data_IF_104173494129
#
_entry.id   IF_104173494129
#
_cell.length_a   1.000
_cell.length_b   1.000
_cell.length_c   1.000
_cell.angle_alpha   90.00
_cell.angle_beta   90.00
_cell.angle_gamma   90.00
#
_symmetry.space_group_name_H-M   'P 1'
#
loop_
_entity.id
_entity.type
_entity.pdbx_description
1 polymer ?
#
# COMPACT_ATOMS: atom_id res chain seq x y z
N UNK A 1 -11.69 32.06 -9.61
CA UNK A 1 -11.07 31.06 -9.26
C UNK A 1 -11.83 29.85 -9.50
N UNK A 2 -11.36 29.04 -10.04
CA UNK A 2 -11.90 27.25 -10.60
C UNK A 2 -11.65 26.82 -9.02
N UNK A 3 -11.99 26.44 -8.06
CA UNK A 3 -12.19 25.43 -7.35
C UNK A 3 -11.38 23.96 -8.07
N UNK A 4 -10.63 23.67 -8.41
CA UNK A 4 -10.22 22.10 -8.63
C UNK A 4 -10.43 21.10 -7.89
N UNK A 5 -11.54 20.24 -8.38
CA UNK A 5 -11.80 19.60 -7.48
C UNK A 5 -10.75 18.47 -7.03
N UNK A 6 -10.47 18.33 -6.28
CA UNK A 6 -9.30 17.56 -5.78
C UNK A 6 -9.70 16.03 -6.77
N UNK A 7 -8.82 15.22 -7.18
CA UNK A 7 -8.84 13.91 -7.38
C UNK A 7 -9.46 12.98 -6.17
N UNK A 8 -10.37 11.80 -6.34
CA UNK A 8 -11.49 11.19 -5.69
C UNK A 8 -10.62 9.97 -5.95
N UNK A 9 -10.22 9.28 -4.84
CA UNK A 9 -9.49 8.08 -5.09
C UNK A 9 -10.24 7.27 -4.34
N UNK A 10 -10.34 5.80 -5.62
CA UNK A 10 -10.55 4.96 -4.28
C UNK A 10 -9.47 4.02 -4.38
N UNK A 11 -9.04 3.03 -3.01
CA UNK A 11 -7.73 2.37 -2.77
C UNK A 11 -8.81 0.59 -2.46
N UNK A 12 -8.99 -0.44 -3.15
CA UNK A 12 -8.84 -1.39 -3.21
C UNK A 12 -7.35 -2.39 -2.56
N UNK A 13 -7.81 -3.41 -1.75
CA UNK A 13 -6.96 -4.45 -1.16
C UNK A 13 -7.03 -4.51 -0.11
N UNK A 14 -5.97 -5.04 0.98
CA UNK A 14 -5.71 -6.14 2.15
C UNK A 14 -6.43 -5.02 2.58
N UNK A 15 -7.02 -4.82 4.11
CA UNK A 15 -7.17 -4.61 5.14
C UNK A 15 -6.52 -5.83 6.27
N UNK A 16 -5.59 -5.55 7.29
CA UNK A 16 -5.17 -6.32 7.96
C UNK A 16 -5.09 -6.16 9.48
N UNK A 17 -4.69 -6.77 10.37
CA UNK A 17 -4.24 -6.60 11.60
C UNK A 17 -2.87 -7.71 11.65
N UNK A 18 -1.70 -6.47 12.46
CA UNK A 18 -0.69 -7.50 12.46
C UNK A 18 -0.12 -7.93 14.20
N UNK A 19 -0.24 -8.97 14.59
CA UNK A 19 -0.24 -9.43 15.51
C UNK A 19 1.56 -10.02 16.08
N UNK A 20 1.94 -9.32 16.69
CA UNK A 20 3.46 -9.50 17.02
C UNK A 20 3.78 -10.12 18.17
N UNK A 21 4.13 -11.04 18.72
CA UNK A 21 5.13 -11.94 19.82
C UNK A 21 6.18 -11.78 20.04
N UNK A 22 6.25 -11.69 21.15
CA UNK A 22 8.00 -12.03 21.49
C UNK A 22 7.66 -12.74 23.01
N UNK A 23 8.58 -14.51 22.43
CA UNK A 23 9.26 -15.20 23.13
C UNK A 23 10.70 -15.07 23.78
N UNK A 24 10.58 -15.54 24.86
CA UNK A 24 11.68 -14.88 25.92
C UNK A 24 12.93 -15.84 26.03
N UNK A 25 12.36 -17.04 24.95
CA UNK A 25 12.79 -18.08 24.84
C UNK A 25 13.91 -18.15 23.34
N UNK A 26 14.50 -19.54 22.94
CA UNK A 26 14.84 -19.82 21.86
C UNK A 26 14.06 -20.76 21.45
N UNK A 27 13.38 -20.67 20.33
CA UNK A 27 12.39 -21.76 19.76
C UNK A 27 13.30 -23.28 19.81
N UNK A 28 14.91 -22.92 19.04
CA UNK A 28 15.87 -24.16 19.53
C UNK A 28 15.71 -24.76 20.76
N UNK A 29 15.50 -24.41 21.79
CA UNK A 29 15.56 -24.97 22.98
C UNK A 29 13.90 -25.94 23.33
N UNK A 30 13.42 -25.40 22.32
CA UNK A 30 11.55 -26.71 22.83
C UNK A 30 11.87 -27.31 21.50
N UNK A 31 12.65 -27.62 20.66
CA UNK A 31 12.52 -28.72 19.68
C UNK A 31 13.47 -29.69 20.23
N UNK A 32 12.97 -31.20 20.10
CA UNK A 32 13.87 -32.64 20.23
C UNK A 32 14.02 -32.80 19.00
N UNK A 33 15.39 -33.20 18.88
CA UNK A 33 16.09 -33.48 17.50
C UNK A 33 15.52 -34.74 16.60
N UNK A 34 14.89 -35.44 17.81
CA UNK A 34 14.64 -37.16 17.25
C UNK A 34 13.37 -36.85 17.35
N UNK A 35 12.44 -36.45 17.52
CA UNK A 35 10.50 -36.18 17.30
C UNK A 35 10.14 -34.92 16.13
N UNK A 36 11.10 -34.52 15.34
CA UNK A 36 10.81 -33.49 14.50
C UNK A 36 9.38 -34.02 13.43
N UNK A 37 9.12 -35.25 13.48
CA UNK A 37 7.76 -35.85 12.81
C UNK A 37 6.73 -35.62 13.36
N UNK A 38 6.61 -35.25 14.61
CA UNK A 38 5.77 -35.33 15.87
C UNK A 38 5.59 -33.78 16.68
N UNK A 39 5.70 -32.66 15.62
CA UNK A 39 6.09 -31.28 16.29
C UNK A 39 4.71 -30.82 17.44
N UNK A 40 4.44 -30.71 18.43
CA UNK A 40 3.87 -30.18 19.11
C UNK A 40 4.63 -29.13 20.44
N UNK A 41 4.57 -27.81 19.70
CA UNK A 41 4.66 -26.79 20.62
C UNK A 41 4.07 -25.62 21.46
N UNK A 42 4.09 -25.11 22.07
CA UNK A 42 3.74 -24.34 22.98
C UNK A 42 4.60 -23.31 23.91
N UNK A 43 4.34 -21.49 23.58
CA UNK A 43 4.80 -20.91 23.86
C UNK A 43 4.37 -20.05 24.38
N UNK A 44 4.76 -19.43 25.95
CA UNK A 44 4.37 -18.71 26.66
C UNK A 44 4.97 -17.17 26.52
N UNK A 45 4.59 -16.50 25.64
CA UNK A 45 4.87 -15.07 25.01
C UNK A 45 4.70 -13.66 26.04
N UNK A 46 5.32 -13.10 26.62
CA UNK A 46 5.65 -11.83 27.26
C UNK A 46 5.04 -11.01 27.02
N UNK A 47 5.08 -10.46 25.19
CA UNK A 47 4.58 -9.11 24.88
C UNK A 47 3.39 -9.37 23.40
N UNK A 48 2.86 -8.73 23.68
CA UNK A 48 1.81 -9.09 22.49
C UNK A 48 1.37 -7.47 21.68
N UNK A 49 1.73 -7.51 20.75
CA UNK A 49 1.75 -5.98 19.89
C UNK A 49 0.99 -6.24 18.98
N UNK A 50 -0.89 -5.30 19.04
CA UNK A 50 -1.40 -5.28 17.91
C UNK A 50 -1.49 -3.98 17.43
N UNK A 51 -1.06 -4.60 16.03
CA UNK A 51 -0.42 -3.19 14.74
C UNK A 51 -1.66 -3.49 13.70
N UNK A 52 -1.82 -1.93 13.27
CA UNK A 52 -3.11 -1.95 12.51
C UNK A 52 -2.06 -1.94 11.07
N UNK A 53 -2.62 -2.78 9.51
CA UNK A 53 -1.56 -3.35 8.48
C UNK A 53 -2.69 -2.98 7.61
N UNK A 54 -2.17 -3.90 6.47
CA UNK A 54 -2.64 -3.94 5.01
C UNK A 54 -2.12 -2.67 4.10
N UNK A 55 -2.21 -3.20 2.74
CA UNK A 55 -1.89 -1.97 2.38
C UNK A 55 -2.99 -1.38 1.67
N UNK A 56 -4.17 -1.63 1.89
CA UNK A 56 -4.95 -0.98 1.23
C UNK A 56 -5.07 0.24 2.18
N UNK A 57 -5.36 -0.18 3.57
CA UNK A 57 -5.67 0.60 4.61
C UNK A 57 -4.12 1.54 5.33
N UNK A 58 -3.30 0.88 4.81
CA UNK A 58 -1.78 1.79 4.97
C UNK A 58 -2.12 2.85 4.05
N UNK A 59 -2.35 2.42 2.57
CA UNK A 59 -2.05 3.97 1.86
C UNK A 59 -3.26 5.13 2.02
N UNK A 60 -4.58 4.22 2.08
CA UNK A 60 -5.85 5.25 2.79
C UNK A 60 -5.05 6.03 3.90
N UNK A 61 -4.60 5.35 5.13
CA UNK A 61 -4.18 6.19 5.74
C UNK A 61 -3.23 7.36 5.62
N UNK A 62 -2.71 7.18 5.09
CA UNK A 62 -1.40 7.92 4.40
C UNK A 62 -2.02 9.31 3.31
N UNK A 63 -2.91 8.82 2.32
CA UNK A 63 -3.57 9.67 1.77
C UNK A 63 -4.61 10.52 2.58
N UNK A 64 -5.11 10.04 3.70
CA UNK A 64 -5.93 10.86 5.03
C UNK A 64 -4.58 12.08 5.79
N UNK A 65 -3.99 11.33 5.92
CA UNK A 65 -2.56 12.52 6.46
C UNK A 65 -2.21 12.99 5.78
N UNK A 66 -2.54 13.31 4.61
CA UNK A 66 -2.19 13.91 3.44
C UNK A 66 -3.10 15.04 3.07
N UNK A 67 -4.55 15.04 3.77
CA UNK A 67 -5.53 15.71 3.44
C UNK A 67 -6.62 15.19 2.41
N UNK A 68 -6.44 14.18 2.08
CA UNK A 68 -7.29 13.80 1.26
C UNK A 68 -8.47 12.93 1.78
N UNK A 69 -9.21 12.32 1.14
CA UNK A 69 -10.27 11.33 1.52
C UNK A 69 -10.21 10.36 0.36
N UNK A 70 -9.55 9.49 0.94
CA UNK A 70 -9.67 8.00 0.09
C UNK A 70 -10.97 7.10 0.25
N UNK A 71 -11.57 6.64 -1.27
CA UNK A 71 -12.68 5.47 -0.53
C UNK A 71 -12.24 4.10 -0.28
N UNK A 72 -12.10 3.76 0.74
CA UNK A 72 -11.03 2.45 1.03
C UNK A 72 -12.25 0.91 0.64
N UNK A 73 -11.62 0.25 0.24
CA UNK A 73 -12.70 -1.00 -0.42
C UNK A 73 -11.81 -2.33 -0.18
N UNK A 74 -12.13 -3.27 0.52
CA UNK A 74 -12.05 -4.35 0.98
C UNK A 74 -12.97 -5.02 1.81
N UNK A 75 -12.43 -6.01 2.28
CA UNK A 75 -13.22 -6.81 3.07
C UNK A 75 -12.50 -7.34 4.87
N UNK A 76 -13.56 -7.26 5.20
CA UNK A 76 -12.69 -7.65 7.15
C UNK A 76 -13.88 -8.35 7.77
N UNK A 77 -13.63 -8.67 9.16
CA UNK A 77 -14.53 -8.79 10.16
C UNK A 77 -15.64 -8.22 10.80
N UNK A 78 -16.37 -8.58 11.76
CA UNK A 78 -17.24 -7.79 12.79
C UNK A 78 -15.90 -7.04 13.80
N UNK A 79 -14.61 -7.42 14.00
CA UNK A 79 -13.71 -7.63 14.46
C UNK A 79 -12.77 -5.67 14.09
N UNK A 80 -13.51 -5.60 13.38
CA UNK A 80 -12.83 -4.29 12.27
C UNK A 80 -13.57 -2.77 12.96
N UNK A 81 -13.95 -2.71 13.66
CA UNK A 81 -14.75 -1.48 14.78
C UNK A 81 -14.00 -0.51 14.98
N UNK A 82 -13.08 -1.29 16.07
CA UNK A 82 -11.78 0.12 16.54
C UNK A 82 -10.94 0.22 15.79
N UNK A 83 -10.67 -0.03 14.25
CA UNK A 83 -9.70 -0.21 12.98
C UNK A 83 -10.68 1.16 12.51
N UNK A 84 -11.46 0.72 12.10
CA UNK A 84 -12.36 1.26 11.44
C UNK A 84 -12.59 3.07 11.99
N UNK A 85 -12.58 3.06 13.08
CA UNK A 85 -13.05 4.33 14.08
C UNK A 85 -11.62 5.31 14.13
N UNK A 86 -10.35 4.09 13.58
CA UNK A 86 -9.21 4.49 13.88
C UNK A 86 -8.96 5.73 12.54
N UNK A 87 -9.32 4.67 11.34
CA UNK A 87 -9.45 5.11 9.88
C UNK A 87 -10.38 6.40 9.25
N UNK A 88 -11.28 6.08 10.19
CA UNK A 88 -12.25 7.82 10.02
C UNK A 88 -11.76 8.90 10.27
N UNK A 89 -11.05 8.95 11.83
CA UNK A 89 -10.46 9.84 11.84
C UNK A 89 -9.12 10.30 11.72
N UNK A 90 -8.91 9.62 10.69
CA UNK A 90 -7.60 10.05 9.68
C UNK A 90 -8.06 10.45 8.53
N UNK A 91 -9.65 10.47 8.07
CA UNK A 91 -9.90 11.27 6.66
C UNK A 91 -10.24 10.21 5.83
N UNK A 92 -10.35 8.90 6.04
CA UNK A 92 -10.10 7.35 5.16
C UNK A 92 -11.90 7.66 5.61
N UNK A 93 -12.89 7.08 3.90
CA UNK A 93 -14.04 7.40 3.80
C UNK A 93 -13.84 5.17 4.16
N UNK A 94 -14.45 4.68 5.15
CA UNK A 94 -14.62 3.17 5.21
C UNK A 94 -16.16 2.72 4.95
N UNK A 95 -16.82 3.15 4.61
CA UNK A 95 -18.28 3.01 3.57
C UNK A 95 -19.02 2.11 2.88
N UNK A 96 -17.61 1.73 2.14
CA UNK A 96 -17.48 0.52 1.08
C UNK A 96 -16.67 -0.80 1.47
N UNK A 97 -16.29 -0.62 2.79
CA UNK A 97 -15.66 -2.28 3.50
C UNK A 97 -16.62 -3.01 3.58
N UNK A 98 -16.39 -4.30 2.71
CA UNK A 98 -17.02 -5.30 3.37
C UNK A 98 -17.06 -5.94 4.50
N UNK A 99 -18.35 -6.20 5.55
CA UNK A 99 -17.99 -6.48 6.97
C UNK A 99 -18.32 -8.40 6.64
N UNK A 100 -17.51 -9.77 6.59
CA UNK A 100 -18.26 -10.45 6.94
C UNK A 100 -18.80 -10.96 8.00
N UNK A 101 -19.74 -11.61 7.92
CA UNK A 101 -20.81 -12.54 9.22
C UNK A 101 -20.14 -13.14 9.90
N UNK A 102 -18.85 -13.70 9.18
CA UNK A 102 -18.33 -15.27 9.66
C UNK A 102 -17.06 -15.66 9.79
N UNK A 103 -16.31 -14.48 9.10
CA UNK A 103 -14.63 -14.14 8.72
C UNK A 103 -14.08 -13.28 9.57
N UNK A 104 -12.76 -13.41 10.00
CA UNK A 104 -12.73 -12.54 10.97
C UNK A 104 -11.59 -11.64 10.33
N UNK A 105 -11.48 -10.81 10.10
CA UNK A 105 -10.62 -9.58 9.50
C UNK A 105 -9.39 -10.15 9.41
N UNK A 106 -8.30 -10.53 8.26
CA UNK A 106 -6.91 -11.02 7.83
C UNK A 106 -6.35 -10.07 8.74
N UNK A 107 -5.13 -11.49 9.54
CA UNK A 107 -4.25 -11.13 10.24
C UNK A 107 -2.76 -11.78 9.86
N UNK A 108 -1.60 -10.90 10.10
CA UNK A 108 -0.29 -11.84 10.01
C UNK A 108 0.17 -12.19 12.16
N UNK A 109 0.41 -12.69 12.64
CA UNK A 109 0.94 -13.33 13.30
C UNK A 109 1.80 -13.59 13.45
N UNK A 110 3.33 -13.55 14.32
CA UNK A 110 4.49 -13.61 13.86
C UNK A 110 4.91 -13.61 15.63
N UNK A 111 5.44 -14.69 15.83
CA UNK A 111 6.13 -15.01 17.10
C UNK A 111 7.96 -14.99 17.10
N UNK A 112 8.33 -13.92 17.68
CA UNK A 112 9.51 -13.77 17.59
C UNK A 112 10.60 -14.26 18.76
N UNK A 113 11.71 -15.00 18.69
CA UNK A 113 12.33 -15.52 19.72
C UNK A 113 13.44 -14.65 20.05
N UNK A 114 14.47 -15.16 21.10
CA UNK A 114 15.61 -14.50 21.68
C UNK A 114 16.74 -13.99 20.31
N UNK A 115 17.03 -15.10 19.50
CA UNK A 115 17.87 -14.81 18.77
C UNK A 115 16.80 -14.50 17.21
N UNK A 116 16.02 -13.99 17.74
CA UNK A 116 15.46 -13.46 16.33
C UNK A 116 14.81 -13.85 15.23
N UNK A 117 14.94 -15.44 15.48
CA UNK A 117 13.96 -16.53 14.69
C UNK A 117 12.57 -15.77 14.89
N UNK A 118 11.70 -16.53 13.47
CA UNK A 118 10.17 -16.23 13.43
C UNK A 118 9.61 -17.26 12.98
N UNK A 119 8.22 -17.63 13.65
CA UNK A 119 7.17 -18.32 13.18
C UNK A 119 6.18 -17.40 13.03
N UNK A 120 5.69 -17.75 11.63
CA UNK A 120 5.07 -16.79 11.36
C UNK A 120 3.95 -17.42 10.57
N UNK A 121 1.99 -16.67 10.37
CA UNK A 121 1.66 -17.20 10.12
C UNK A 121 0.34 -16.60 9.25
N UNK A 122 -0.31 -16.63 8.05
CA UNK A 122 -1.25 -15.26 7.41
C UNK A 122 -2.36 -16.07 7.34
N UNK A 123 -3.27 -15.36 8.38
CA UNK A 123 -4.31 -15.64 7.99
C UNK A 123 -5.65 -14.93 7.30
N UNK A 124 -5.88 -15.18 5.94
CA UNK A 124 -6.69 -14.24 5.22
C UNK A 124 -8.25 -13.95 5.31
N UNK A 125 -8.97 -14.95 6.39
CA UNK A 125 -10.28 -14.54 6.94
C UNK A 125 -11.07 -13.76 5.75
N UNK A 126 -11.84 -12.82 6.34
CA UNK A 126 -12.20 -12.11 5.13
C UNK A 126 -11.51 -11.49 3.95
N UNK A 127 -10.77 -11.38 3.93
CA UNK A 127 -9.96 -10.79 2.69
C UNK A 127 -10.32 -12.02 1.59
N UNK A 128 -10.46 -13.04 1.82
CA UNK A 128 -11.43 -13.94 0.76
C UNK A 128 -12.71 -13.60 0.17
N UNK A 129 -13.13 -12.90 1.33
CA UNK A 129 -14.71 -12.30 0.81
C UNK A 129 -14.25 -10.76 -0.34
N UNK A 130 -13.31 -10.67 -0.86
CA UNK A 130 -12.89 -9.43 -1.52
C UNK A 130 -13.95 -9.80 -3.20
N UNK A 131 -13.71 -11.25 -3.47
CA UNK A 131 -14.04 -11.52 -4.73
C UNK A 131 -15.46 -11.33 -5.12
N UNK A 132 -16.48 -10.82 -3.53
CA UNK A 132 -17.70 -10.41 -3.59
C UNK A 132 -18.16 -8.90 -4.15
N UNK A 133 -16.79 -8.09 -3.95
CA UNK A 133 -17.22 -6.56 -3.93
C UNK A 133 -17.12 -6.36 -5.24
N UNK A 134 -18.42 -5.22 -5.86
CA UNK A 134 -18.64 -5.11 -7.27
C UNK A 134 -18.30 -3.22 -6.93
N UNK A 135 -17.38 -2.89 -7.74
CA UNK A 135 -17.21 -1.49 -8.03
C UNK A 135 -18.29 -0.78 -8.47
N UNK A 136 -19.36 -1.11 -8.98
CA UNK A 136 -20.65 -0.60 -9.44
C UNK A 136 -20.90 0.11 -8.66
N UNK A 137 -21.76 -0.27 -7.66
CA UNK A 137 -22.21 0.09 -6.59
C UNK A 137 -21.59 0.56 -5.16
N UNK A 138 -20.25 1.12 -5.75
CA UNK A 138 -19.42 1.45 -4.76
C UNK A 138 -19.40 2.90 -5.46
N UNK A 139 -18.80 2.72 -6.74
CA UNK A 139 -18.87 4.35 -7.51
C UNK A 139 -20.46 5.02 -7.42
N UNK A 140 -21.25 4.30 -7.34
CA UNK A 140 -22.39 5.01 -7.24
C UNK A 140 -22.90 5.59 -5.88
N UNK A 141 -22.63 5.07 -5.45
CA UNK A 141 -23.23 5.47 -3.24
C UNK A 141 -21.96 6.47 -3.39
N UNK A 142 -20.37 6.40 -4.11
CA UNK A 142 -19.57 7.56 -3.56
C UNK A 142 -19.92 8.70 -4.87
N UNK A 143 -20.25 8.71 -5.91
CA UNK A 143 -20.84 9.77 -6.75
C UNK A 143 -19.58 9.22 -7.63
N UNK A 144 -18.75 8.66 -7.97
CA UNK A 144 -17.93 7.90 -8.68
C UNK A 144 -16.33 8.52 -7.84
N UNK A 145 -15.31 8.32 -9.00
CA UNK A 145 -14.05 8.31 -8.44
C UNK A 145 -13.07 8.29 -9.61
N UNK A 146 -12.05 9.24 -9.81
CA UNK A 146 -11.24 9.38 -10.73
C UNK A 146 -10.26 8.37 -10.98
N UNK A 147 -9.53 8.01 -10.43
CA UNK A 147 -8.89 6.76 -10.31
C UNK A 147 -9.06 5.73 -9.15
N UNK A 148 -8.88 4.39 -9.15
CA UNK A 148 -9.00 3.14 -8.86
C UNK A 148 -7.47 2.91 -8.31
N UNK A 149 -6.77 2.82 -7.35
CA UNK A 149 -5.94 1.69 -6.69
C UNK A 149 -6.40 -0.15 -6.95
N UNK A 150 -6.08 -0.24 -7.25
CA UNK A 150 -6.20 -1.83 -7.20
C UNK A 150 -4.60 -2.26 -6.39
N UNK A 151 -5.02 -2.72 -5.32
CA UNK A 151 -3.71 -2.80 -4.38
C UNK A 151 -3.80 -4.80 -4.34
N UNK A 152 -3.05 -4.75 -3.73
CA UNK A 152 -2.78 -6.76 -3.64
C UNK A 152 -4.11 -7.65 -2.28
N UNK A 153 -5.02 -8.00 -2.42
CA UNK A 153 -5.87 -8.84 -2.21
C UNK A 153 -5.97 -9.96 -2.59
N UNK A 154 -7.40 -10.54 -2.66
CA UNK A 154 -7.66 -12.25 -3.31
C UNK A 154 -7.22 -11.96 -4.78
N UNK A 155 -6.43 -12.50 -5.40
CA UNK A 155 -6.30 -12.23 -6.53
C UNK A 155 -7.44 -12.44 -7.70
N UNK A 156 -8.78 -12.97 -7.11
CA UNK A 156 -10.33 -12.94 -7.99
C UNK A 156 -10.67 -11.66 -7.65
N UNK A 157 -10.57 -11.39 -6.77
CA UNK A 157 -11.21 -9.60 -6.69
C UNK A 157 -9.99 -8.73 -7.43
N UNK A 158 -9.03 -8.42 -7.26
CA UNK A 158 -8.01 -7.69 -7.86
C UNK A 158 -8.29 -7.81 -9.81
N UNK A 159 -8.19 -9.14 -10.23
CA UNK A 159 -8.79 -9.27 -11.62
C UNK A 159 -10.26 -8.85 -11.92
N UNK A 160 -10.78 -9.12 -11.08
CA UNK A 160 -12.43 -8.71 -11.06
C UNK A 160 -12.36 -6.81 -11.16
N UNK A 161 -11.82 -6.50 -10.35
CA UNK A 161 -11.62 -4.74 -10.00
C UNK A 161 -11.07 -4.12 -10.95
N UNK A 162 -9.97 -4.52 -11.54
CA UNK A 162 -9.44 -4.38 -13.21
C UNK A 162 -10.38 -4.15 -14.29
N UNK A 163 -10.69 -5.63 -14.67
CA UNK A 163 -11.85 -5.97 -15.53
C UNK A 163 -13.15 -4.44 -15.81
N UNK A 164 -13.48 -4.82 -14.52
CA UNK A 164 -14.82 -3.95 -14.02
C UNK A 164 -14.02 -2.06 -14.41
N UNK A 165 -13.02 -1.69 -14.00
CA UNK A 165 -12.18 -0.61 -14.04
C UNK A 165 -12.41 0.00 -16.02
N UNK A 166 -11.73 -1.16 -16.67
CA UNK A 166 -11.62 -1.36 -18.27
C UNK A 166 -13.65 -1.64 -18.62
N UNK A 167 -14.30 -1.99 -18.17
CA UNK A 167 -15.88 -1.72 -19.10
C UNK A 167 -16.07 -0.89 -18.71
N UNK A 168 -15.98 -0.16 -17.78
CA UNK A 168 -16.16 1.30 -17.38
C UNK A 168 -15.56 2.51 -17.55
N UNK A 169 -14.28 2.40 -18.51
CA UNK A 169 -13.45 3.27 -18.95
C UNK A 169 -12.67 4.23 -17.50
N UNK A 170 -12.38 3.66 -16.24
CA UNK A 170 -12.40 4.08 -15.72
C UNK A 170 -10.71 4.08 -15.51
N UNK A 171 -9.92 4.32 -14.80
CA UNK A 171 -8.70 5.12 -14.48
C UNK A 171 -8.14 4.43 -13.51
N UNK A 172 -7.00 3.30 -13.54
CA UNK A 172 -6.25 2.55 -12.70
C UNK A 172 -5.59 2.37 -12.57
N UNK A 173 -4.69 1.86 -11.28
CA UNK A 173 -3.59 1.88 -10.78
C UNK A 173 -3.71 0.10 -10.40
N UNK A 174 -2.04 -0.72 -11.20
CA UNK A 174 -2.23 -1.92 -10.66
C UNK A 174 -0.84 -1.91 -9.25
N UNK A 175 -1.18 -2.65 -8.62
CA UNK A 175 0.16 -2.54 -7.53
C UNK A 175 -0.11 -3.75 -7.18
N UNK A 176 0.32 -5.26 -7.71
CA UNK A 176 -0.04 -6.54 -7.75
C UNK A 176 1.18 -7.09 -6.24
N UNK A 177 2.43 -6.04 -5.91
CA UNK A 177 2.88 -6.58 -4.80
C UNK A 177 3.01 -7.46 -4.71
N UNK A 178 2.93 -8.16 -3.34
CA UNK A 178 3.31 -9.76 -3.01
C UNK A 178 3.06 -10.82 -3.62
N UNK A 179 1.33 -10.27 -4.31
CA UNK A 179 0.61 -11.48 -4.74
C UNK A 179 1.13 -12.41 -6.12
N UNK A 180 1.91 -11.27 -6.46
CA UNK A 180 2.64 -11.57 -8.13
C UNK A 180 3.28 -12.66 -7.47
N UNK A 181 3.89 -13.32 -6.19
CA UNK A 181 4.12 -14.83 -5.52
C UNK A 181 3.69 -15.75 -6.22
N UNK A 182 1.94 -15.39 -6.26
CA UNK A 182 1.13 -16.54 -5.92
C UNK A 182 0.08 -16.72 -7.94
N UNK A 183 0.23 -15.51 -8.35
CA UNK A 183 -0.27 -15.55 -9.66
C UNK A 183 0.48 -15.84 -10.80
N UNK A 184 -0.43 -16.28 -11.30
CA UNK A 184 0.24 -17.17 -12.84
C UNK A 184 0.37 -15.73 -13.92
N UNK A 185 1.29 -15.87 -15.43
CA UNK A 185 1.88 -14.78 -15.92
C UNK A 185 0.39 -14.55 -16.91
N UNK A 186 -0.65 -15.22 -17.17
CA UNK A 186 -1.94 -14.96 -17.85
C UNK A 186 -3.09 -13.78 -16.70
N UNK A 187 -2.90 -14.40 -15.69
CA UNK A 187 -3.79 -13.16 -14.29
C UNK A 187 -2.78 -12.36 -14.17
N UNK A 188 -1.25 -12.24 -14.16
CA UNK A 188 -0.42 -10.38 -14.05
C UNK A 188 -0.62 -9.80 -15.14
N UNK A 189 -0.86 -10.52 -16.81
CA UNK A 189 -1.25 -10.17 -17.55
C UNK A 189 -2.61 -9.10 -17.71
N UNK A 190 -3.52 -9.40 -17.51
CA UNK A 190 -4.79 -9.43 -17.13
C UNK A 190 -4.90 -8.21 -16.04
N UNK A 191 -4.15 -8.12 -15.67
CA UNK A 191 -4.26 -7.58 -13.46
C UNK A 191 -3.32 -6.01 -14.46
N UNK A 192 -2.51 -5.92 -14.89
CA UNK A 192 -1.56 -5.20 -15.43
C UNK A 192 -2.12 -4.34 -16.76
N UNK A 193 -2.22 -4.97 -17.65
CA UNK A 193 -2.61 -4.56 -19.08
C UNK A 193 -3.95 -3.59 -19.05
N UNK A 194 -3.03 -2.32 -19.54
CA UNK A 194 -4.30 -1.02 -19.16
C UNK A 194 -4.55 0.01 -18.33
N UNK A 195 -3.93 -0.18 -17.23
CA UNK A 195 -3.39 0.24 -16.21
C UNK A 195 -2.83 1.99 -16.67
N UNK A 196 -3.59 2.83 -16.04
CA UNK A 196 -2.63 4.14 -15.73
C UNK A 196 -1.30 4.17 -15.28
N UNK A 197 -1.44 3.33 -14.09
CA UNK A 197 0.02 3.49 -13.55
C UNK A 197 0.11 2.04 -13.14
N UNK A 198 1.26 1.28 -13.21
CA UNK A 198 1.84 0.35 -12.34
C UNK A 198 2.98 0.89 -11.07
N UNK A 199 2.63 -0.10 -10.80
CA UNK A 199 3.41 0.28 -9.27
C UNK A 199 4.04 -0.74 -8.75
N UNK A 200 5.75 -0.95 -8.31
CA UNK A 200 6.42 -2.62 -8.47
C UNK A 200 7.48 -1.71 -7.56
N UNK A 201 8.29 -2.43 -7.04
CA UNK A 201 9.66 -2.43 -6.28
C UNK A 201 10.71 -3.72 -7.75
N UNK A 202 12.07 -3.50 -7.79
CA UNK A 202 12.92 -4.24 -8.69
C UNK A 202 12.66 -5.63 -8.65
N UNK A 203 12.34 -5.81 -7.65
CA UNK A 203 11.98 -7.46 -7.99
C UNK A 203 10.54 -8.28 -7.76
N UNK A 204 9.59 -6.94 -7.95
CA UNK A 204 8.31 -7.42 -8.29
C UNK A 204 8.31 -6.71 -10.11
N UNK A 205 8.72 -5.88 -10.53
CA UNK A 205 9.33 -5.48 -11.58
C UNK A 205 10.22 -6.73 -12.58
N UNK A 206 10.83 -7.69 -11.93
CA UNK A 206 11.27 -8.43 -12.71
C UNK A 206 10.64 -10.04 -12.42
N UNK A 207 9.86 -10.37 -11.78
CA UNK A 207 9.05 -11.37 -11.34
C UNK A 207 8.04 -11.10 -12.62
N UNK A 208 6.98 -9.45 -13.01
CA UNK A 208 6.48 -9.33 -13.71
C UNK A 208 6.94 -9.90 -15.47
N UNK A 209 8.30 -9.64 -15.43
CA UNK A 209 8.90 -9.73 -16.57
C UNK A 209 9.34 -11.72 -16.80
N UNK A 210 9.60 -12.02 -15.62
CA UNK A 210 9.69 -13.81 -15.72
C UNK A 210 8.22 -14.35 -15.89
N UNK A 211 7.54 -14.00 -15.54
CA UNK A 211 6.09 -14.60 -15.02
C UNK A 211 5.25 -14.55 -16.42
N UNK A 212 5.16 -13.33 -17.19
CA UNK A 212 4.29 -12.89 -18.40
C UNK A 212 5.12 -12.98 -19.66
N UNK A 213 6.57 -13.23 -19.49
CA UNK A 213 7.23 -13.14 -20.45
C UNK A 213 7.53 -12.24 -21.28
N UNK A 214 6.90 -11.14 -20.50
CA UNK A 214 7.42 -9.31 -21.72
C UNK A 214 8.37 -8.89 -20.99
N UNK A 215 9.07 -8.19 -21.78
CA UNK A 215 10.12 -7.35 -21.36
C UNK A 215 9.59 -6.51 -20.89
N UNK A 216 11.02 -5.59 -20.24
CA UNK A 216 10.48 -4.15 -19.24
C UNK A 216 9.56 -3.42 -20.51
N UNK A 217 10.13 -3.30 -21.53
CA UNK A 217 9.86 -2.27 -23.08
C UNK A 217 8.49 -2.68 -23.09
N UNK A 218 8.18 -3.65 -23.13
CA UNK A 218 6.80 -4.07 -23.15
C UNK A 218 6.10 -4.37 -22.35
N UNK A 219 6.15 -4.22 -21.05
CA UNK A 219 5.25 -3.96 -19.82
C UNK A 219 4.73 -2.53 -20.17
N UNK A 220 6.39 -1.69 -20.29
CA UNK A 220 5.96 -0.05 -20.50
C UNK A 220 5.24 0.40 -21.66
N UNK A 221 5.02 -0.06 -22.69
CA UNK A 221 3.73 -0.16 -24.00
C UNK A 221 2.79 -0.52 -23.45
N UNK A 222 2.39 -1.60 -22.39
CA UNK A 222 0.75 -1.96 -21.94
C UNK A 222 -0.07 -1.13 -20.56
N UNK A 223 0.88 0.10 -20.32
CA UNK A 223 0.57 0.78 -19.32
C UNK A 223 0.99 2.36 -19.52
N UNK A 224 0.56 3.02 -19.00
CA UNK A 224 0.25 4.43 -19.10
C UNK A 224 1.77 5.08 -18.63
N UNK A 225 2.21 4.48 -17.29
CA UNK A 225 3.61 4.85 -16.48
C UNK A 225 3.81 3.86 -15.65
N UNK A 226 4.90 3.65 -15.84
CA UNK A 226 5.39 2.63 -14.62
C UNK A 226 6.32 3.36 -13.79
N UNK A 227 6.07 3.36 -12.45
CA UNK A 227 6.64 3.44 -11.07
C UNK A 227 7.60 2.83 -10.47
N UNK A 228 9.03 2.66 -9.95
CA UNK A 228 9.37 1.41 -9.54
C UNK A 228 10.20 2.22 -7.94
N UNK A 229 10.31 1.26 -7.01
CA UNK A 229 10.84 1.97 -5.98
C UNK A 229 11.96 0.97 -5.76
N UNK A 230 13.22 2.02 -5.87
CA UNK A 230 14.54 1.20 -5.84
C UNK A 230 15.27 0.69 -4.34
N UNK A 231 14.62 1.58 -3.44
CA UNK A 231 14.87 1.07 -1.67
C UNK A 231 15.50 2.27 -1.42
N UNK A 232 16.59 2.25 -1.06
CA UNK A 232 17.22 3.13 -0.63
C UNK A 232 17.79 4.30 -1.95
N UNK A 233 17.96 4.02 -3.13
CA UNK A 233 18.17 4.50 -4.50
C UNK A 233 16.86 5.84 -4.96
N UNK A 234 15.64 5.48 -3.62
CA UNK A 234 14.67 6.35 -4.11
C UNK A 234 14.07 5.46 -5.44
N UNK A 235 13.02 5.99 -6.31
CA UNK A 235 12.05 5.86 -7.11
C UNK A 235 12.53 6.44 -8.77
N UNK A 236 11.98 5.33 -9.67
CA UNK A 236 12.05 5.79 -10.99
C UNK A 236 10.41 5.65 -11.70
N UNK A 237 10.71 6.76 -12.60
CA UNK A 237 8.95 7.02 -13.43
C UNK A 237 9.56 7.08 -14.66
N UNK A 238 8.55 6.11 -15.39
CA UNK A 238 9.43 5.69 -16.79
C UNK A 238 7.62 5.68 -17.43
N UNK A 239 7.66 6.61 -18.81
CA UNK A 239 6.36 6.27 -19.45
C UNK A 239 6.58 6.72 -21.33
N UNK A 240 5.97 6.16 -22.06
CA UNK A 240 6.44 5.95 -22.90
C UNK A 240 6.34 6.88 -23.91
N UNK A 241 6.33 8.52 -23.23
CA UNK A 241 6.33 9.94 -23.98
C UNK A 241 7.25 10.71 -23.19
N UNK A 242 8.23 10.30 -22.52
CA UNK A 242 9.31 11.43 -21.83
C UNK A 242 10.40 10.72 -21.81
N UNK A 243 11.02 11.38 -20.88
CA UNK A 243 12.30 11.06 -20.05
C UNK A 243 12.21 10.49 -18.94
N UNK A 244 12.81 9.39 -18.52
CA UNK A 244 13.07 8.74 -17.34
C UNK A 244 13.54 9.59 -16.34
N UNK A 245 12.32 9.44 -15.26
CA UNK A 245 12.53 10.42 -14.11
C UNK A 245 13.10 9.62 -13.01
N UNK A 246 14.12 9.89 -12.36
CA UNK A 246 14.77 9.56 -11.18
C UNK A 246 15.19 10.36 -9.91
N UNK A 247 13.98 10.03 -9.07
CA UNK A 247 13.94 10.64 -7.72
C UNK A 247 14.81 10.14 -6.63
N UNK A 248 15.73 10.69 -5.66
CA UNK A 248 16.51 10.56 -4.52
C UNK A 248 15.54 10.63 -3.64
N UNK A 249 15.99 9.61 -2.58
CA UNK A 249 15.30 9.58 -0.99
C UNK A 249 15.42 10.56 -0.42
N UNK A 250 14.63 11.44 0.48
CA UNK A 250 15.19 12.20 1.63
C UNK A 250 16.14 11.78 2.34
N UNK A 251 17.28 12.18 3.38
CA UNK A 251 18.11 11.72 4.34
C UNK A 251 16.88 11.28 5.57
N UNK A 252 16.59 10.27 5.78
CA UNK A 252 15.97 9.56 6.78
C UNK A 252 17.10 10.01 8.41
N UNK A 253 16.45 10.33 9.63
CA UNK A 253 16.60 10.62 10.85
C UNK A 253 16.88 9.27 11.11
N UNK A 254 16.26 8.34 10.98
CA UNK A 254 16.63 7.26 11.61
C UNK A 254 16.09 5.73 11.11
N UNK A 255 16.69 5.33 11.14
CA UNK A 255 15.30 3.53 10.40
C UNK A 255 15.16 2.71 11.63
N UNK A 256 13.76 2.77 11.74
CA UNK A 256 13.28 2.03 13.11
C UNK A 256 12.37 0.89 12.35
N UNK A 257 11.65 0.99 11.14
CA UNK A 257 10.72 -0.01 10.90
C UNK A 257 10.49 0.19 9.47
N UNK A 258 11.15 -1.12 8.06
CA UNK A 258 10.55 -0.85 6.95
C UNK A 258 9.66 -1.61 6.22
N UNK A 259 8.78 -1.88 7.31
CA UNK A 259 7.64 -2.15 6.80
C UNK A 259 6.25 -1.18 6.52
N UNK A 260 5.37 -0.89 5.47
CA UNK A 260 4.77 0.00 5.23
C UNK A 260 5.25 0.99 4.13
N UNK A 261 7.14 0.67 4.01
CA UNK A 261 7.47 1.72 3.30
C UNK A 261 6.71 1.78 1.90
N UNK A 262 6.76 1.19 1.36
CA UNK A 262 6.37 0.81 -0.09
C UNK A 262 4.89 1.63 0.03
N UNK A 263 3.92 1.32 0.84
CA UNK A 263 2.23 1.93 0.87
C UNK A 263 2.74 3.36 1.09
N UNK A 264 3.60 4.11 2.24
CA UNK A 264 4.18 5.36 2.23
C UNK A 264 4.13 6.24 0.75
N UNK A 265 5.32 5.50 0.38
CA UNK A 265 5.88 5.73 -1.42
C UNK A 265 4.09 6.02 -2.21
N UNK A 266 3.42 4.65 -2.38
CA UNK A 266 2.24 5.06 -3.10
C UNK A 266 0.86 6.10 -3.22
N UNK A 267 1.26 6.16 -1.41
CA UNK A 267 0.11 7.35 -0.58
C UNK A 267 0.67 8.43 -1.07
N UNK A 268 1.83 9.16 -0.94
CA UNK A 268 2.61 10.32 -1.40
C UNK A 268 2.19 10.53 -2.62
N UNK A 269 2.69 9.34 -3.58
CA UNK A 269 2.54 9.79 -5.26
C UNK A 269 1.28 9.82 -5.93
N UNK A 270 0.18 9.33 -5.23
CA UNK A 270 -1.24 9.17 -5.23
C UNK A 270 -1.15 10.46 -4.77
N UNK A 271 -1.61 10.88 -3.59
CA UNK A 271 -1.10 12.30 -2.90
C UNK A 271 -1.21 13.37 -4.19
N UNK A 272 0.14 13.38 -4.75
CA UNK A 272 0.95 13.99 -5.73
C UNK A 272 -0.18 13.98 -6.69
N UNK A 273 -0.53 13.07 -7.41
CA UNK A 273 -1.44 13.11 -8.37
C UNK A 273 -2.93 13.81 -8.28
N UNK A 274 -3.26 13.76 -7.18
CA UNK A 274 -4.80 14.39 -6.88
C UNK A 274 -4.45 16.03 -6.87
N UNK A 275 -3.81 16.15 -6.52
CA UNK A 275 -3.14 17.82 -6.53
C UNK A 275 -2.73 18.02 -7.80
N UNK A 276 -2.47 17.43 -9.00
CA UNK A 276 -1.97 17.46 -10.14
C UNK A 276 -0.76 18.52 -10.13
N UNK A 277 0.00 17.07 -9.52
CA UNK A 277 1.66 17.72 -9.56
C UNK A 277 2.00 16.68 -10.51
N UNK A 278 3.41 17.38 -11.46
CA UNK A 278 4.26 16.85 -12.17
C UNK A 278 4.29 15.51 -11.68
N UNK A 279 4.59 14.20 -12.42
CA UNK A 279 5.10 12.88 -11.71
C UNK A 279 6.23 12.72 -11.22
N UNK A 280 7.09 13.83 -11.13
CA UNK A 280 8.53 14.03 -10.14
C UNK A 280 8.55 14.08 -9.30
N UNK A 281 7.05 15.48 -9.02
CA UNK A 281 6.95 15.34 -7.51
C UNK A 281 6.21 14.53 -7.29
N UNK A 282 4.93 14.25 -7.30
CA UNK A 282 4.27 12.82 -7.11
C UNK A 282 5.40 11.56 -6.34
N UNK A 283 6.51 11.40 -7.59
CA UNK A 283 7.46 10.39 -6.49
C UNK A 283 8.41 11.61 -5.12
N UNK A 284 8.86 12.42 -5.57
CA UNK A 284 9.10 13.51 -3.87
C UNK A 284 8.27 13.06 -2.84
N UNK A 285 7.10 13.08 -3.29
CA UNK A 285 6.23 13.76 -2.19
C UNK A 285 6.16 11.99 -1.42
N UNK A 286 5.99 10.89 -2.92
CA UNK A 286 6.23 9.63 -2.04
C UNK A 286 7.29 9.35 -1.78
N UNK A 287 8.71 9.43 -1.60
CA UNK A 287 10.15 9.53 -1.42
C UNK A 287 9.87 10.12 0.20
N UNK A 288 9.40 10.89 0.40
CA UNK A 288 9.60 11.98 1.21
C UNK A 288 8.40 10.92 2.67
N UNK A 289 6.87 10.81 2.09
CA UNK A 289 6.31 10.29 2.87
C UNK A 289 6.58 8.97 3.34
N UNK A 290 7.27 7.89 2.73
CA UNK A 290 8.31 7.08 3.10
C UNK A 290 9.29 6.73 3.78
N UNK A 291 10.27 8.31 3.70
CA UNK A 291 10.83 8.61 5.31
C UNK A 291 10.62 8.77 6.37
N UNK A 292 9.25 9.24 6.46
CA UNK A 292 8.13 9.28 7.72
C UNK A 292 7.86 8.04 7.83
N UNK A 293 7.76 7.06 7.04
CA UNK A 293 7.13 5.74 7.56
C UNK A 293 8.67 4.72 8.09
N UNK A 294 9.42 4.75 7.29
CA UNK A 294 10.73 4.15 7.83
C UNK A 294 11.42 4.73 9.37
N UNK A 295 11.10 5.72 9.64
CA UNK A 295 11.35 6.40 10.55
C UNK A 295 10.46 6.01 12.17
N UNK A 296 9.13 5.53 11.33
CA UNK A 296 8.41 5.21 12.79
C UNK A 296 8.61 3.71 12.55
N UNK A 297 8.03 3.08 13.92
CA UNK A 297 7.58 1.46 14.38
C UNK A 297 6.14 1.47 14.26
N UNK A 298 5.79 0.65 12.96
CA UNK A 298 4.49 0.26 12.70
C UNK A 298 4.11 1.33 11.37
N UNK A 299 3.29 0.73 10.61
CA UNK A 299 2.63 1.65 9.27
C UNK A 299 1.88 2.91 9.14
N UNK A 300 0.76 3.22 10.61
CA UNK A 300 0.37 4.28 10.36
C UNK A 300 0.33 4.91 12.03
N UNK A 301 1.54 4.78 12.17
CA UNK A 301 2.00 5.13 13.61
C UNK A 301 2.65 6.75 13.30
N UNK A 302 3.15 7.37 11.98
CA UNK A 302 3.96 7.95 11.93
C UNK A 302 2.92 9.34 11.53
N UNK A 303 3.45 10.40 12.15
CA UNK A 303 2.91 12.01 11.89
C UNK A 303 4.06 12.83 11.76
N UNK A 304 3.35 13.94 10.87
CA UNK A 304 4.06 15.15 10.70
C UNK A 304 3.15 16.42 10.68
N UNK A 305 3.73 17.61 11.23
CA UNK A 305 3.19 18.76 10.77
C UNK A 305 3.46 19.28 9.22
N UNK A 306 2.22 20.16 8.76
CA UNK A 306 2.55 20.68 7.58
C UNK A 306 3.35 21.14 7.29
N UNK A 307 4.36 21.95 8.31
CA UNK A 307 5.65 22.62 8.09
C UNK A 307 6.61 21.92 8.09
N UNK A 308 7.02 21.12 9.11
CA UNK A 308 7.77 20.09 9.02
C UNK A 308 7.87 19.38 7.48
N UNK A 309 6.90 18.73 7.09
CA UNK A 309 6.57 18.57 5.97
C UNK A 309 6.85 18.95 4.45
N UNK A 310 6.67 20.67 4.96
CA UNK A 310 7.45 21.71 3.54
C UNK A 310 8.85 21.92 3.85
N UNK A 311 9.28 21.72 4.98
CA UNK A 311 10.89 22.17 5.28
C UNK A 311 11.37 20.98 4.71
N UNK A 312 11.08 19.67 5.04
CA UNK A 312 11.79 18.50 4.49
C UNK A 312 12.17 17.95 3.43
N UNK A 313 11.17 18.67 3.01
CA UNK A 313 10.57 18.69 1.27
C UNK A 313 11.47 19.20 1.10
N UNK A 314 11.25 21.24 0.92
CA UNK A 314 12.67 21.79 0.63
C UNK A 314 13.94 21.76 0.85
N UNK A 315 14.54 20.87 1.76
CA UNK A 315 15.72 20.56 2.40
C UNK A 315 16.03 19.25 0.98
N UNK A 316 15.04 18.28 1.19
CA UNK A 316 15.65 17.30 0.32
C UNK A 316 15.83 17.84 -1.33
N UNK A 317 15.07 18.72 -1.77
CA UNK A 317 14.69 18.71 -3.02
C UNK A 317 14.33 20.11 -4.08
N UNK A 318 14.76 21.26 -3.09
CA UNK A 318 14.68 22.73 -3.05
C UNK A 318 13.44 23.85 -2.91
N UNK A 319 13.71 24.34 -2.90
CA UNK A 319 12.86 25.67 -3.15
C UNK A 319 11.89 25.80 -4.25
N UNK A 320 12.43 25.39 -5.48
CA UNK A 320 11.58 25.67 -6.64
C UNK A 320 10.31 24.72 -6.88
N UNK A 321 10.75 23.73 -6.08
CA UNK A 321 10.05 22.03 -5.99
C UNK A 321 9.10 22.06 -5.11
N UNK A 322 9.40 22.65 -3.47
CA UNK A 322 8.64 23.14 -2.53
C UNK A 322 7.52 24.27 -3.17
N UNK A 323 7.57 25.16 -4.09
CA UNK A 323 6.97 26.77 -4.05
C UNK A 323 5.58 25.75 -4.96
N UNK A 324 5.87 24.65 -5.93
CA UNK A 324 4.78 23.37 -6.29
C UNK A 324 3.55 22.96 -5.30
N UNK A 325 3.97 23.01 -3.93
CA UNK A 325 3.03 22.75 -2.83
C UNK A 325 2.34 23.71 -2.34
N UNK A 326 2.96 24.87 -2.11
CA UNK A 326 2.63 26.19 -1.31
C UNK A 326 1.31 26.57 -1.40
N UNK A 327 0.46 26.22 -2.51
CA UNK A 327 -1.11 25.87 -3.04
C UNK A 327 -1.78 25.00 -2.10
N UNK A 328 -1.00 23.61 -1.74
CA UNK A 328 -1.22 22.58 -0.90
C UNK A 328 -1.46 22.07 0.37
N UNK A 329 -1.02 23.17 1.13
CA UNK A 329 -0.21 23.22 2.61
C UNK A 329 -1.71 23.45 3.12
N UNK A 330 -2.69 24.19 2.47
CA UNK A 330 -3.99 24.47 3.49
C UNK A 330 -5.30 22.48 3.48
N UNK A 331 -4.63 21.86 2.65
CA UNK A 331 -5.47 20.92 2.72
C UNK A 331 -4.40 19.59 3.55
N UNK A 332 -3.43 19.87 3.53
CA UNK A 332 -2.60 18.68 4.45
C UNK A 332 -2.92 19.22 5.88
N UNK A 333 -3.36 18.50 6.74
CA UNK A 333 -3.84 18.43 8.38
C UNK A 333 -4.39 17.55 8.96
#
# INVERSE_FOLDING_TARGET
MTTLRAMRIAVTGSIATDHLMTFPGRFTDSLVADKLDQVSLSFLVDELDIRRGGVAANISFGLGRLGLRPVLVGAVGEDFADYRSWLERNGVDTTSVHVSDVLHTARFICTTDLDRNQIASFYPGAMSEARLIELGPVLDRVGGVDLVLVGPDDPEAMLRHTQECRQRGLRFAADPSQQLARMEGEQIRRLVDGAAYLFTNEYEAALIEQKTGWTAAETLERVGVRVTTLGPAGARVESGQGPQISVPVPQELRRADPTGVGDGFRAGFLAGLAWGLPHERCAQVGCLLATYVIETVGTQEYRFAVDDFVERFTAAYGREAADELDGLAGAIG
#
